data_IF_780759187326
#
_entry.id   IF_780759187326
#
_cell.length_a   1.000
_cell.length_b   1.000
_cell.length_c   1.000
_cell.angle_alpha   90.00
_cell.angle_beta   90.00
_cell.angle_gamma   90.00
#
_symmetry.space_group_name_H-M   'P 1'
#
loop_
_entity.id
_entity.type
_entity.pdbx_description
1 polymer ?
#
# COMPACT_ATOMS: atom_id res chain seq x y z
N UNK A 1 3.67 0.52 -23.13
CA UNK A 1 4.81 0.71 -21.91
C UNK A 1 4.87 1.14 -20.54
N UNK A 2 4.88 0.46 -19.80
CA UNK A 2 4.78 0.74 -17.97
C UNK A 2 6.27 1.38 -17.70
N UNK A 3 6.04 2.79 -17.22
CA UNK A 3 7.15 3.65 -17.06
C UNK A 3 7.88 3.21 -15.72
N UNK A 4 9.61 3.49 -15.45
CA UNK A 4 9.78 3.58 -14.21
C UNK A 4 10.13 4.59 -14.18
N UNK A 5 10.93 4.71 -12.89
CA UNK A 5 11.65 5.61 -11.97
C UNK A 5 12.69 5.38 -11.03
N UNK A 6 13.16 6.00 -10.79
CA UNK A 6 14.60 5.76 -9.47
C UNK A 6 13.59 6.60 -8.24
N UNK A 7 13.71 5.37 -7.05
CA UNK A 7 13.10 5.83 -5.77
C UNK A 7 13.86 5.41 -4.48
N UNK A 8 14.59 6.32 -3.87
CA UNK A 8 15.39 6.34 -2.88
C UNK A 8 14.03 6.13 -1.69
N UNK A 9 14.54 4.41 -1.03
CA UNK A 9 13.65 4.18 0.06
C UNK A 9 14.13 4.84 1.36
N UNK A 10 12.74 5.24 2.24
CA UNK A 10 13.24 6.03 3.20
C UNK A 10 12.94 4.91 4.73
N UNK A 11 12.93 5.99 5.88
CA UNK A 11 12.57 5.17 7.15
C UNK A 11 13.22 4.01 7.82
N UNK A 12 14.65 3.87 7.29
CA UNK A 12 15.61 3.48 7.84
C UNK A 12 15.46 3.53 9.66
N UNK A 13 15.68 2.31 10.02
CA UNK A 13 15.96 2.21 11.73
C UNK A 13 17.69 2.65 11.57
N UNK A 14 17.34 3.99 12.64
CA UNK A 14 18.72 4.54 13.55
C UNK A 14 18.83 4.52 14.79
N UNK A 15 20.39 4.83 15.47
CA UNK A 15 19.98 4.76 17.04
C UNK A 15 20.50 6.66 17.31
N UNK A 16 20.26 6.81 18.23
CA UNK A 16 20.28 7.37 19.16
C UNK A 16 21.82 6.93 19.99
N UNK A 17 22.67 8.00 20.57
CA UNK A 17 23.60 8.05 21.48
C UNK A 17 23.56 7.21 22.22
N UNK A 18 22.22 7.07 23.26
CA UNK A 18 22.25 6.45 24.16
C UNK A 18 21.66 4.83 23.66
N UNK A 19 21.79 4.76 22.20
CA UNK A 19 21.12 3.28 21.74
C UNK A 19 19.97 3.22 21.25
N UNK A 20 19.13 4.09 21.94
CA UNK A 20 17.79 4.03 21.45
C UNK A 20 17.35 4.21 20.25
N UNK A 21 16.60 2.88 19.48
CA UNK A 21 16.17 2.76 17.99
C UNK A 21 15.08 3.50 17.93
N UNK A 22 15.31 4.61 16.85
CA UNK A 22 14.24 5.50 16.04
C UNK A 22 13.58 5.30 14.42
N UNK A 23 12.60 5.09 13.98
CA UNK A 23 12.66 5.40 12.43
C UNK A 23 12.87 6.56 12.14
N UNK A 24 14.39 6.92 11.07
CA UNK A 24 14.68 7.74 10.53
C UNK A 24 13.50 8.85 9.85
N UNK A 25 12.32 9.73 10.26
CA UNK A 25 11.98 10.33 8.95
C UNK A 25 12.65 11.74 8.88
N UNK A 26 11.96 12.27 7.18
CA UNK A 26 12.27 13.15 6.83
C UNK A 26 11.48 14.25 6.72
N UNK A 27 11.84 15.24 7.67
CA UNK A 27 11.08 16.44 7.49
C UNK A 27 10.69 16.70 6.91
N UNK A 28 9.04 17.05 6.43
CA UNK A 28 8.46 17.47 5.37
C UNK A 28 8.18 16.72 4.72
N UNK A 29 7.96 15.73 4.65
CA UNK A 29 7.74 14.56 4.05
C UNK A 29 6.45 13.27 4.70
N UNK A 30 5.27 13.16 3.97
CA UNK A 30 3.81 12.43 4.11
C UNK A 30 4.53 11.34 4.87
N UNK A 31 3.98 11.25 5.86
CA UNK A 31 3.87 10.13 6.73
C UNK A 31 2.73 8.72 6.99
N UNK A 32 2.76 7.75 6.57
CA UNK A 32 2.56 6.79 6.39
C UNK A 32 1.96 5.73 7.39
N UNK A 33 3.21 5.79 8.20
CA UNK A 33 2.94 4.58 9.69
C UNK A 33 3.91 5.91 10.83
N UNK A 34 3.26 5.28 12.02
CA UNK A 34 3.66 6.11 13.71
C UNK A 34 2.53 5.73 14.34
N UNK A 35 2.48 6.74 15.43
CA UNK A 35 1.60 6.93 16.36
C UNK A 35 0.34 7.36 15.65
N UNK A 36 -1.03 6.85 15.48
CA UNK A 36 -2.03 6.76 14.95
C UNK A 36 -3.16 8.25 15.08
N UNK A 37 -3.00 8.79 13.80
CA UNK A 37 -3.42 10.45 13.22
C UNK A 37 -4.36 10.55 12.27
N UNK A 38 -5.00 11.70 12.18
CA UNK A 38 -5.53 11.92 11.24
C UNK A 38 -4.92 11.99 10.14
N UNK A 39 -3.78 12.34 10.36
CA UNK A 39 -3.06 13.00 8.97
C UNK A 39 -2.51 11.63 8.30
N UNK A 40 -2.00 10.48 9.35
CA UNK A 40 -1.82 9.03 8.88
C UNK A 40 -2.63 9.01 8.04
N UNK A 41 -4.07 8.83 8.64
CA UNK A 41 -5.28 8.01 7.70
C UNK A 41 -5.58 8.35 6.66
N UNK A 42 -5.48 10.08 6.64
CA UNK A 42 -6.11 10.69 5.20
C UNK A 42 -4.67 10.49 4.59
N UNK A 43 -3.66 10.21 4.83
CA UNK A 43 -2.63 10.05 4.15
C UNK A 43 -2.95 8.66 3.35
N UNK A 44 -3.22 7.45 3.61
CA UNK A 44 -3.69 6.18 3.30
C UNK A 44 -4.89 6.35 2.66
N UNK A 45 -6.18 6.93 2.80
CA UNK A 45 -6.81 7.63 2.31
C UNK A 45 -6.72 8.12 0.90
N UNK A 46 -5.67 8.84 0.65
CA UNK A 46 -5.48 9.05 -0.31
C UNK A 46 -4.40 8.37 -1.17
N UNK A 47 -4.17 7.43 -0.84
CA UNK A 47 -3.11 6.47 -1.33
C UNK A 47 -3.64 5.49 -2.19
N UNK A 48 -4.86 5.00 -1.22
CA UNK A 48 -5.39 4.05 -2.24
C UNK A 48 -6.71 4.03 -2.78
N UNK A 49 -6.64 5.39 -3.09
CA UNK A 49 -7.81 5.83 -4.04
C UNK A 49 -7.95 5.27 -5.96
N UNK A 50 -8.81 5.08 -6.27
CA UNK A 50 -8.48 4.30 -7.68
C UNK A 50 -8.59 2.93 -7.65
N UNK A 51 -9.04 2.36 -6.43
CA UNK A 51 -8.84 1.01 -6.19
C UNK A 51 -9.71 0.06 -7.26
N UNK A 52 -10.84 0.48 -7.24
CA UNK A 52 -11.62 0.18 -8.61
C UNK A 52 -11.40 0.73 -9.93
N UNK A 53 -11.20 0.23 -11.02
CA UNK A 53 -11.45 0.40 -11.96
C UNK A 53 -12.63 0.08 -13.08
N UNK A 54 -13.49 0.58 -13.96
CA UNK A 54 -14.37 0.00 -14.73
C UNK A 54 -13.60 0.11 -15.97
N UNK A 55 -13.81 -1.43 -16.67
CA UNK A 55 -13.76 -1.62 -18.14
C UNK A 55 -15.20 -1.51 -18.88
N UNK A 56 -14.85 -0.76 -20.35
CA UNK A 56 -16.18 -0.94 -21.06
C UNK A 56 -15.52 -1.06 -22.12
N UNK A 57 -16.29 -1.61 -23.12
CA UNK A 57 -16.63 -1.59 -24.60
C UNK A 57 -15.66 -2.71 -24.66
N UNK A 58 -14.79 -3.09 -26.11
CA UNK A 58 -14.31 -4.00 -26.13
C UNK A 58 -12.44 -4.27 -24.88
N UNK A 59 -12.69 -3.88 -24.00
CA UNK A 59 -11.69 -4.05 -22.93
C UNK A 59 -12.07 -4.75 -21.63
N UNK A 60 -13.64 -5.05 -21.92
CA UNK A 60 -14.17 -5.78 -20.70
C UNK A 60 -14.62 -7.00 -21.67
N UNK A 61 -14.26 -7.53 -22.93
CA UNK A 61 -14.53 -8.71 -23.48
C UNK A 61 -14.35 -9.63 -22.65
N UNK A 62 -12.77 -10.05 -22.16
CA UNK A 62 -12.47 -11.28 -21.99
C UNK A 62 -12.74 -10.81 -20.07
N UNK A 63 -13.66 -9.99 -19.49
CA UNK A 63 -14.02 -9.76 -17.72
C UNK A 63 -15.50 -10.45 -18.26
N UNK A 64 -16.31 -10.62 -19.29
CA UNK A 64 -17.70 -10.48 -18.64
C UNK A 64 -17.63 -12.36 -18.23
N UNK A 65 -17.98 -12.11 -17.08
CA UNK A 65 -18.63 -13.47 -16.15
C UNK A 65 -17.68 -13.55 -15.57
N UNK A 66 -16.09 -13.27 -15.65
CA UNK A 66 -14.88 -12.98 -14.52
C UNK A 66 -15.25 -12.00 -13.30
N UNK A 67 -15.98 -11.15 -13.64
CA UNK A 67 -15.76 -9.79 -12.59
C UNK A 67 -18.02 -9.50 -12.67
N UNK A 68 -18.02 -8.81 -11.62
CA UNK A 68 -19.92 -8.35 -11.23
C UNK A 68 -19.91 -6.95 -13.01
N UNK A 69 -21.07 -7.01 -12.95
CA UNK A 69 -21.44 -6.17 -13.82
C UNK A 69 -21.92 -5.40 -13.35
N UNK A 70 -21.96 -4.17 -13.69
CA UNK A 70 -22.80 -2.64 -13.15
C UNK A 70 -22.82 -1.69 -13.83
N UNK A 71 -24.21 -1.25 -13.61
CA UNK A 71 -25.11 -0.67 -14.25
C UNK A 71 -25.10 -0.13 -16.07
N UNK A 72 -25.17 -1.35 -16.75
CA UNK A 72 -25.28 -2.04 -17.74
C UNK A 72 -24.40 -2.26 -18.53
N UNK A 73 -23.13 -1.52 -18.46
CA UNK A 73 -21.55 -1.72 -19.34
C UNK A 73 -20.52 -1.75 -18.78
N UNK A 74 -20.16 -1.47 -17.87
CA UNK A 74 -18.94 -1.47 -16.45
C UNK A 74 -19.16 -2.84 -16.06
N UNK A 75 -17.70 -3.01 -16.12
CA UNK A 75 -17.33 -3.93 -15.24
C UNK A 75 -16.15 -3.85 -14.39
N UNK A 76 -16.10 -3.85 -13.19
CA UNK A 76 -15.39 -3.36 -12.49
C UNK A 76 -14.15 -4.36 -11.84
N UNK A 77 -12.85 -3.90 -12.17
CA UNK A 77 -11.78 -4.53 -11.97
C UNK A 77 -10.67 -3.88 -10.56
N UNK A 78 -9.89 -4.85 -9.61
CA UNK A 78 -8.97 -3.67 -9.16
C UNK A 78 -7.49 -3.79 -9.65
N UNK A 79 -6.46 -2.82 -9.26
CA UNK A 79 -5.15 -3.05 -10.13
C UNK A 79 -4.72 -3.50 -8.73
N UNK A 80 -3.91 -4.43 -8.49
CA UNK A 80 -3.29 -5.46 -7.47
C UNK A 80 -2.53 -4.42 -6.67
N UNK A 81 -2.05 -3.80 -6.92
CA UNK A 81 -1.15 -2.75 -6.36
C UNK A 81 -2.27 -2.26 -5.27
N UNK A 82 -3.48 -2.01 -4.88
CA UNK A 82 -4.14 -1.09 -4.55
C UNK A 82 -4.56 -1.82 -3.43
N UNK A 83 -4.82 -3.47 -3.96
CA UNK A 83 -5.47 -4.46 -2.99
C UNK A 83 -4.19 -4.80 -1.99
N UNK A 84 -2.56 -4.69 -2.20
CA UNK A 84 -1.81 -4.51 -1.24
C UNK A 84 -1.42 -3.95 -0.48
N UNK A 85 -1.93 -2.79 -1.20
CA UNK A 85 -1.96 -1.46 -0.07
C UNK A 85 -2.91 -1.33 0.68
N UNK A 86 -4.12 -1.70 0.49
CA UNK A 86 -5.04 -1.63 1.63
C UNK A 86 -4.23 -2.72 2.65
N UNK A 87 -4.22 -4.17 2.15
CA UNK A 87 -3.65 -5.15 2.92
C UNK A 87 -2.39 -4.22 4.19
N UNK A 88 -1.26 -3.80 3.36
CA UNK A 88 -0.53 -3.05 4.46
C UNK A 88 -1.55 -1.97 5.64
N UNK A 89 -2.48 -1.24 5.05
CA UNK A 89 -2.96 -0.08 5.81
C UNK A 89 -4.04 -1.12 7.25
N UNK A 90 -4.23 -2.34 6.55
CA UNK A 90 -5.11 -2.77 7.68
C UNK A 90 -3.93 -3.68 8.50
N UNK A 91 -3.15 -3.88 8.26
CA UNK A 91 -1.56 -4.46 8.88
C UNK A 91 -1.02 -3.23 9.82
N UNK A 92 -1.36 -2.31 9.46
CA UNK A 92 -0.97 -0.75 9.88
C UNK A 92 -2.03 -0.58 11.24
N UNK A 93 -3.20 -0.66 10.82
CA UNK A 93 -4.24 -0.34 11.75
C UNK A 93 -4.23 -1.41 12.81
N UNK A 94 -3.83 -2.73 12.90
CA UNK A 94 -3.99 -4.12 13.51
C UNK A 94 -2.99 -3.71 14.45
N UNK A 95 -1.90 -2.78 14.36
CA UNK A 95 -0.85 -2.21 15.69
C UNK A 95 -1.24 -1.68 16.59
N UNK A 96 -2.28 -0.40 16.48
CA UNK A 96 -3.02 -0.14 17.23
C UNK A 96 -4.53 -0.53 17.10
N UNK A 97 -5.01 -1.38 18.07
CA UNK A 97 -6.63 -1.90 17.76
C UNK A 97 -7.11 -1.26 18.94
N UNK A 98 -6.52 -0.82 20.35
CA UNK A 98 -7.38 0.17 20.78
C UNK A 98 -7.51 2.05 20.03
N UNK A 99 -6.77 2.33 19.21
CA UNK A 99 -7.22 3.45 18.12
C UNK A 99 -8.52 2.82 17.58
N UNK A 100 -7.97 2.13 16.34
CA UNK A 100 -8.87 1.68 15.49
C UNK A 100 -9.84 1.30 15.61
N UNK A 101 -10.35 0.61 16.55
CA UNK A 101 -11.17 -0.36 17.12
C UNK A 101 -11.08 -1.67 16.26
N UNK A 102 -11.24 -2.72 16.41
CA UNK A 102 -11.40 -3.86 15.47
C UNK A 102 -12.76 -3.51 14.63
N UNK A 103 -13.14 -3.69 13.04
CA UNK A 103 -14.21 -3.24 12.45
C UNK A 103 -15.38 -4.62 12.49
N UNK A 104 -14.57 -5.97 12.88
CA UNK A 104 -15.19 -7.26 12.78
C UNK A 104 -15.13 -8.08 14.02
N UNK A 105 -15.89 -8.91 14.29
CA UNK A 105 -15.96 -9.60 15.34
C UNK A 105 -14.74 -10.79 15.03
N UNK A 106 -14.10 -10.98 16.07
CA UNK A 106 -12.73 -12.09 16.56
C UNK A 106 -12.25 -12.74 15.29
N UNK A 107 -13.45 -13.84 15.10
CA UNK A 107 -13.34 -15.15 14.07
C UNK A 107 -12.56 -14.36 12.49
N UNK A 108 -13.40 -12.99 11.92
CA UNK A 108 -12.74 -12.80 10.50
C UNK A 108 -12.13 -12.34 10.66
N UNK A 109 -11.85 -11.20 11.41
CA UNK A 109 -10.26 -10.37 11.72
C UNK A 109 -9.26 -11.51 11.74
N UNK A 110 -9.10 -11.89 11.81
CA UNK A 110 -7.77 -12.82 12.66
C UNK A 110 -7.29 -13.53 11.07
N UNK A 111 -8.23 -14.50 10.42
CA UNK A 111 -8.57 -14.95 9.06
C UNK A 111 -8.04 -14.35 7.85
N UNK A 112 -8.60 -12.41 8.06
CA UNK A 112 -8.25 -11.47 6.99
C UNK A 112 -6.74 -11.12 6.96
N UNK A 113 -6.16 -11.31 8.20
CA UNK A 113 -4.89 -10.59 8.73
C UNK A 113 -4.13 -11.72 8.44
N UNK A 114 -4.37 -13.18 8.21
CA UNK A 114 -3.31 -14.15 7.53
C UNK A 114 -3.53 -14.01 6.07
N UNK A 115 -4.52 -13.86 5.17
CA UNK A 115 -4.71 -13.69 4.06
C UNK A 115 -3.58 -12.09 3.61
N UNK A 116 -3.67 -11.03 4.32
CA UNK A 116 -3.04 -10.16 4.02
C UNK A 116 -2.00 -10.42 4.08
N UNK A 117 -1.45 -11.03 5.09
CA UNK A 117 0.15 -11.39 5.25
C UNK A 117 0.92 -12.50 4.13
N UNK A 118 -0.12 -13.71 3.37
CA UNK A 118 0.11 -14.32 3.02
C UNK A 118 0.49 -13.99 0.86
N UNK A 119 -1.10 -12.94 0.86
CA UNK A 119 -1.02 -12.52 -0.27
C UNK A 119 0.09 -10.90 -0.45
N UNK A 120 0.40 -10.39 0.32
CA UNK A 120 1.68 -9.80 0.53
C UNK A 120 3.15 -10.12 0.34
N UNK A 121 3.32 -11.21 1.12
CA UNK A 121 4.12 -12.08 0.75
C UNK A 121 4.64 -12.94 -0.59
N UNK A 122 3.09 -13.32 -1.51
CA UNK A 122 3.37 -13.39 -2.59
C UNK A 122 3.68 -11.97 -3.23
N UNK A 123 2.96 -11.18 -3.26
CA UNK A 123 3.52 -9.68 -4.00
C UNK A 123 4.47 -9.75 -4.01
N UNK A 124 5.56 -9.38 -2.70
CA UNK A 124 6.79 -9.23 -2.80
C UNK A 124 7.66 -10.22 -4.18
N UNK A 125 7.03 -11.52 -3.76
CA UNK A 125 7.77 -12.47 -4.27
C UNK A 125 7.80 -12.80 -6.04
N UNK A 126 6.66 -11.80 -6.54
CA UNK A 126 5.80 -11.66 -7.71
C UNK A 126 6.55 -10.93 -8.19
N UNK A 127 6.86 -9.22 -7.45
CA UNK A 127 8.33 -8.25 -8.04
C UNK A 127 9.25 -7.90 -7.95
N UNK A 128 9.75 -9.22 -6.97
CA UNK A 128 11.17 -9.49 -6.87
C UNK A 128 12.37 -8.61 -7.35
N UNK A 129 12.13 -7.50 -6.40
CA UNK A 129 13.26 -6.68 -6.36
C UNK A 129 14.64 -7.18 -6.20
N UNK A 130 15.73 -6.65 -7.17
CA UNK A 130 17.04 -7.02 -6.71
C UNK A 130 18.25 -5.73 -6.60
N UNK A 131 17.37 -4.99 -6.08
CA UNK A 131 18.21 -3.98 -5.82
C UNK A 131 19.11 -4.20 -4.31
N UNK A 132 20.49 -3.92 -4.84
CA UNK A 132 21.41 -4.72 -3.90
C UNK A 132 21.24 -3.95 -2.40
N UNK A 133 21.17 -4.35 -1.30
CA UNK A 133 20.99 -3.98 -0.03
C UNK A 133 22.87 -3.91 0.80
N UNK A 134 23.24 -3.06 1.02
CA UNK A 134 24.61 -3.03 1.27
C UNK A 134 24.88 -3.12 2.87
N UNK A 135 25.83 -3.66 3.77
CA UNK A 135 26.09 -3.55 4.91
C UNK A 135 27.20 -2.97 5.47
N UNK A 136 26.47 -1.87 6.74
CA UNK A 136 27.89 -1.33 7.46
C UNK A 136 27.84 -1.18 8.57
N UNK A 137 28.89 -0.93 9.29
CA UNK A 137 29.20 -0.88 10.76
C UNK A 137 28.75 -0.11 11.72
N UNK A 138 28.21 -0.82 12.54
CA UNK A 138 27.47 0.51 13.84
C UNK A 138 28.44 0.58 14.89
N UNK A 139 29.09 2.05 15.16
CA UNK A 139 29.70 2.17 16.42
C UNK A 139 29.00 2.26 17.36
N UNK A 140 27.33 2.30 17.39
CA UNK A 140 26.36 2.83 18.47
C UNK A 140 25.81 1.35 19.01
N UNK A 141 26.15 0.43 18.13
CA UNK A 141 25.35 -0.71 18.41
C UNK A 141 26.79 -1.76 18.29
N UNK A 142 28.04 -1.71 18.33
CA UNK A 142 28.77 -2.85 17.83
C UNK A 142 28.41 -3.87 16.96
N UNK A 143 27.58 -3.66 15.83
CA UNK A 143 27.56 -4.82 14.91
C UNK A 143 27.45 -4.29 13.77
N UNK A 144 27.21 -5.16 13.03
CA UNK A 144 27.07 -4.55 11.32
C UNK A 144 25.45 -4.60 10.80
N UNK A 145 25.37 -3.70 10.34
CA UNK A 145 23.51 -3.77 10.09
C UNK A 145 23.36 -3.83 8.64
N UNK A 146 22.18 -4.35 8.47
CA UNK A 146 21.93 -3.84 6.40
C UNK A 146 21.08 -2.61 6.45
N UNK A 147 21.99 -1.52 5.28
CA UNK A 147 21.31 -0.34 4.83
C UNK A 147 19.75 -0.65 4.21
N UNK A 148 18.88 -0.02 4.23
CA UNK A 148 17.63 -0.50 3.29
C UNK A 148 17.51 0.69 2.51
N UNK A 149 17.48 2.22 3.13
CA UNK A 149 17.88 3.47 2.58
C UNK A 149 18.55 3.70 1.00
N UNK A 150 18.25 3.11 -0.19
CA UNK A 150 19.05 2.89 -1.05
C UNK A 150 17.98 2.99 -2.25
N UNK A 151 18.70 3.53 -3.70
CA UNK A 151 17.77 4.05 -4.97
C UNK A 151 17.24 2.19 -5.15
N UNK A 152 15.94 2.14 -5.84
CA UNK A 152 14.89 1.32 -6.41
C UNK A 152 15.01 1.55 -7.67
N UNK A 153 14.55 0.64 -8.58
CA UNK A 153 14.13 0.77 -9.52
C UNK A 153 12.53 0.62 -9.62
N UNK A 154 11.54 1.72 -9.42
CA UNK A 154 10.19 0.90 -9.21
C UNK A 154 9.30 1.55 -10.83
N UNK A 155 8.37 0.39 -10.60
CA UNK A 155 7.42 1.03 -11.66
C UNK A 155 6.84 2.35 -10.77
N UNK A 156 6.32 3.22 -11.95
CA UNK A 156 5.57 4.50 -12.00
C UNK A 156 4.58 4.81 -11.15
N UNK A 157 4.66 4.63 -9.56
CA UNK A 157 3.55 4.16 -9.09
C UNK A 157 2.16 5.98 -9.02
N UNK A 158 2.72 6.96 -9.39
CA UNK A 158 1.84 7.68 -9.51
C UNK A 158 1.04 7.70 -10.93
N UNK A 159 2.10 7.60 -11.96
CA UNK A 159 1.30 7.29 -12.96
C UNK A 159 0.06 6.06 -12.91
N UNK A 160 0.69 4.79 -12.44
CA UNK A 160 -0.46 4.03 -12.09
C UNK A 160 -1.81 4.58 -11.05
N UNK A 161 -1.38 5.38 -10.40
CA UNK A 161 -2.58 5.88 -9.35
C UNK A 161 -3.00 6.94 -10.04
N UNK A 162 -2.43 7.96 -10.84
CA UNK A 162 -3.63 8.54 -12.00
C UNK A 162 -4.10 8.06 -13.16
N UNK A 163 -3.65 6.95 -13.38
CA UNK A 163 -4.36 6.29 -14.66
C UNK A 163 -5.61 5.67 -13.84
N UNK A 164 -5.74 4.94 -12.41
CA UNK A 164 -6.83 4.33 -11.80
C UNK A 164 -7.94 5.33 -11.57
N UNK A 165 -7.04 6.43 -11.13
CA UNK A 165 -8.21 7.55 -10.31
C UNK A 165 -9.01 8.05 -12.08
N UNK A 166 -8.33 7.96 -13.01
CA UNK A 166 -9.12 8.42 -14.11
C UNK A 166 -10.24 7.67 -14.79
N UNK A 167 -10.49 6.57 -13.93
CA UNK A 167 -11.22 5.49 -14.20
C UNK A 167 -12.07 4.90 -13.20
N UNK A 168 -12.11 5.38 -12.07
CA UNK A 168 -12.77 5.36 -11.12
C UNK A 168 -13.78 5.24 -10.47
N UNK A 169 -14.30 4.09 -10.58
CA UNK A 169 -16.01 3.89 -10.44
C UNK A 169 -16.16 4.68 -9.85
N UNK A 170 -15.90 5.04 -8.64
CA UNK A 170 -16.69 6.29 -7.80
C UNK A 170 -16.73 7.38 -8.65
N UNK A 171 -16.29 8.01 -9.55
CA UNK A 171 -16.25 9.44 -10.34
C UNK A 171 -17.70 9.10 -11.11
N UNK A 172 -18.16 8.05 -11.05
CA UNK A 172 -19.77 7.85 -11.94
C UNK A 172 -20.32 7.71 -11.33
N UNK A 173 -20.24 7.64 -9.81
CA UNK A 173 -21.11 7.84 -8.97
C UNK A 173 -21.77 8.91 -8.06
N UNK A 174 -23.06 9.64 -9.02
CA UNK A 174 -23.77 10.88 -7.76
C UNK A 174 -23.80 10.10 -6.46
N UNK A 175 -23.26 9.94 -5.63
CA UNK A 175 -23.79 9.46 -4.16
C UNK A 175 -22.58 9.59 -3.34
N UNK A 176 -22.90 9.37 -2.07
CA UNK A 176 -21.58 9.51 -1.01
C UNK A 176 -20.78 8.04 -0.87
N UNK A 177 -19.66 8.51 -1.21
CA UNK A 177 -18.09 7.21 -1.11
C UNK A 177 -18.78 6.22 -0.29
N UNK A 178 -19.15 5.52 -0.05
CA UNK A 178 -19.14 3.84 0.91
C UNK A 178 -18.22 3.10 0.71
N UNK A 179 -16.81 3.46 1.02
CA UNK A 179 -15.67 2.89 1.15
C UNK A 179 -16.07 1.32 2.68
N UNK A 180 -16.99 0.82 1.94
CA UNK A 180 -17.48 -0.74 3.00
C UNK A 180 -16.42 -2.00 2.15
N UNK A 181 -15.12 -1.70 2.52
CA UNK A 181 -14.34 -3.02 1.94
C UNK A 181 -13.51 -3.19 3.52
#
# INVERSE_FOLDING_TARGET
MIKVKQVKFTGGIKFAEDGTAYRHVEPGTTQYVGKPSDEIDLAWEELIRGQVVDLIGDEAKDWVNKTTRHHGQWYPVGADVFHQLHCVNMLRRNLNPEYYKPYNPEPLHTEHMYHCLDYLRQGVMCQSDLTPMYFEYSAVRHRTRQVQETWHTCRDFDRIQAWSLARDYDAHLDGPRTHEH
#
